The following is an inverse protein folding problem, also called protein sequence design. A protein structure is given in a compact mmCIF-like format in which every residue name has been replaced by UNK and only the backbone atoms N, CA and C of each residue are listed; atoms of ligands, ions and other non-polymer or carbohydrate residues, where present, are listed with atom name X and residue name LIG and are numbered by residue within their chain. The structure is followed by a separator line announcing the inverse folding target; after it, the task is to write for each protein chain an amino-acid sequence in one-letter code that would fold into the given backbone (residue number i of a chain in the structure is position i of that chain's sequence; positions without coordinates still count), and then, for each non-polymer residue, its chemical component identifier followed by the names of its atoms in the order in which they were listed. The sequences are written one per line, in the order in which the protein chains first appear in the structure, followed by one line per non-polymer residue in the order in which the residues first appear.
data_IF_667975545960
#
_entry.id   IF_667975545960
#
_cell.length_a   1.000
_cell.length_b   1.000
_cell.length_c   1.000
_cell.angle_alpha   90.00
_cell.angle_beta   90.00
_cell.angle_gamma   90.00
#
_symmetry.space_group_name_H-M   'P 1'
#
loop_
_entity.id
_entity.type
_entity.pdbx_description
1 polymer ?
#
# COMPACT_ATOMS: atom_id res chain seq x y z
N UNK A 1 -23.57 35.21 31.31
CA UNK A 1 -22.67 35.36 30.81
C UNK A 1 -21.25 35.94 31.04
N UNK A 2 -20.42 35.08 30.47
CA UNK A 2 -19.12 35.63 31.26
C UNK A 2 -18.05 35.67 29.59
N UNK A 3 -17.83 36.68 29.15
CA UNK A 3 -16.73 36.70 27.59
C UNK A 3 -15.77 36.13 28.71
N UNK A 4 -14.94 34.85 27.80
CA UNK A 4 -13.26 34.93 27.68
C UNK A 4 -13.06 35.53 26.53
N UNK A 5 -11.88 36.12 26.59
CA UNK A 5 -11.33 36.33 25.51
C UNK A 5 -9.70 36.30 25.31
N UNK A 6 -9.03 36.00 23.88
CA UNK A 6 -7.74 36.28 23.90
C UNK A 6 -7.16 34.92 23.58
N UNK A 7 -5.97 34.62 23.01
CA UNK A 7 -5.43 35.26 21.68
C UNK A 7 -5.15 34.52 20.71
N UNK A 8 -4.70 35.12 19.71
CA UNK A 8 -4.10 34.87 17.83
C UNK A 8 -2.73 34.41 18.47
N UNK A 9 -2.15 33.22 17.51
CA UNK A 9 -0.78 33.02 17.32
C UNK A 9 -0.83 32.96 15.87
N UNK A 10 -0.32 34.12 15.04
CA UNK A 10 0.40 34.13 13.54
C UNK A 10 1.43 33.65 13.33
N UNK A 11 1.96 32.48 12.70
CA UNK A 11 3.04 31.82 11.91
C UNK A 11 3.41 32.41 11.07
N UNK A 12 4.19 33.08 10.51
CA UNK A 12 4.55 33.10 9.41
C UNK A 12 5.72 32.33 8.30
N UNK A 13 5.47 31.98 7.59
CA UNK A 13 6.97 31.26 6.52
C UNK A 13 7.07 32.15 5.39
N UNK A 14 7.96 32.62 5.22
CA UNK A 14 9.24 32.53 4.35
C UNK A 14 8.92 32.73 3.18
N UNK A 15 9.78 33.85 2.76
CA UNK A 15 9.59 34.30 1.37
C UNK A 15 10.60 33.58 0.65
N UNK A 16 10.33 33.10 -1.09
CA UNK A 16 11.48 32.91 -1.74
C UNK A 16 11.31 33.23 -3.68
N UNK A 17 11.55 35.01 -3.53
CA UNK A 17 11.34 35.30 -4.70
C UNK A 17 12.63 34.73 -5.74
N UNK A 18 12.31 35.53 -6.69
CA UNK A 18 13.06 35.94 -8.19
C UNK A 18 13.53 34.23 -9.29
N UNK A 19 13.09 34.28 -10.33
CA UNK A 19 13.48 35.47 -11.50
C UNK A 19 13.16 35.19 -12.97
N UNK A 20 12.71 36.15 -13.26
CA UNK A 20 12.32 35.70 -14.92
C UNK A 20 13.87 36.31 -15.67
N UNK A 21 13.71 35.37 -16.75
CA UNK A 21 14.32 35.88 -17.99
C UNK A 21 14.30 35.07 -19.02
N UNK A 22 14.23 35.44 -20.59
CA UNK A 22 13.82 34.96 -21.32
C UNK A 22 15.07 34.17 -22.52
N UNK A 23 14.79 33.51 -23.31
CA UNK A 23 15.31 33.40 -24.74
C UNK A 23 16.47 32.91 -25.04
N UNK A 24 16.71 31.65 -25.05
CA UNK A 24 17.61 31.76 -26.44
C UNK A 24 17.84 30.19 -27.33
N UNK A 25 17.40 30.14 -28.14
CA UNK A 25 17.75 28.43 -28.96
C UNK A 25 18.68 28.21 -29.06
N UNK A 26 19.24 26.79 -28.73
CA UNK A 26 20.43 26.72 -29.50
C UNK A 26 20.08 24.83 -29.54
N UNK A 27 19.76 24.65 -31.11
CA UNK A 27 20.36 23.52 -31.74
C UNK A 27 21.41 22.70 -31.25
N UNK A 28 21.00 21.65 -30.95
CA UNK A 28 22.34 20.76 -30.17
C UNK A 28 21.86 18.58 -30.99
N UNK A 29 22.37 18.93 -31.82
CA UNK A 29 22.70 17.68 -32.52
C UNK A 29 23.42 16.73 -31.74
N UNK A 30 22.54 15.99 -31.51
CA UNK A 30 23.46 14.29 -31.30
C UNK A 30 23.42 14.15 -29.95
N UNK A 31 23.20 12.87 -29.36
CA UNK A 31 23.50 12.37 -27.76
C UNK A 31 22.20 11.77 -27.35
N UNK A 32 22.33 10.53 -27.39
CA UNK A 32 20.96 9.48 -26.76
C UNK A 32 20.81 9.99 -25.61
N UNK A 33 19.66 10.15 -25.44
CA UNK A 33 18.83 10.88 -23.61
C UNK A 33 18.54 9.06 -23.40
N UNK A 34 19.47 8.47 -22.85
CA UNK A 34 19.57 7.36 -21.71
C UNK A 34 18.80 7.73 -20.49
N UNK A 35 17.55 8.30 -20.44
CA UNK A 35 16.84 8.32 -19.54
C UNK A 35 17.01 7.54 -18.99
N UNK A 36 17.78 7.65 -17.65
CA UNK A 36 17.92 6.13 -16.91
C UNK A 36 17.17 5.64 -16.23
N UNK A 37 16.17 4.65 -17.30
CA UNK A 37 14.93 4.22 -16.75
C UNK A 37 15.82 3.41 -14.97
N UNK A 38 15.27 4.21 -13.61
CA UNK A 38 15.44 3.72 -12.44
C UNK A 38 14.77 2.52 -12.83
N UNK A 39 15.91 1.24 -13.06
CA UNK A 39 14.94 -0.37 -12.70
C UNK A 39 14.74 -0.51 -11.38
N UNK A 40 13.15 -0.30 -10.84
CA UNK A 40 13.36 -1.17 -10.14
C UNK A 40 14.06 -2.35 -9.99
N UNK A 41 13.90 -2.59 -8.80
CA UNK A 41 14.60 -4.02 -8.51
C UNK A 41 14.16 -4.46 -7.33
N UNK A 42 13.10 -4.07 -6.26
CA UNK A 42 12.47 -4.36 -5.42
C UNK A 42 10.85 -3.77 -5.24
N UNK A 43 10.36 -4.18 -4.43
CA UNK A 43 9.15 -3.76 -3.78
C UNK A 43 8.60 -4.31 -2.73
N UNK A 44 8.16 -3.52 -1.54
CA UNK A 44 8.12 -3.83 -0.20
C UNK A 44 6.46 -3.29 -0.54
N UNK A 45 6.07 -4.67 0.77
CA UNK A 45 4.49 -4.80 0.05
C UNK A 45 4.34 -4.07 1.87
N UNK A 46 3.12 -3.41 2.02
CA UNK A 46 2.75 -3.21 3.73
C UNK A 46 1.58 -2.73 3.50
N UNK A 47 0.92 -2.76 4.49
CA UNK A 47 -0.41 -2.83 4.76
C UNK A 47 -1.07 -1.56 5.40
N UNK A 48 -1.68 -0.99 4.69
CA UNK A 48 -2.99 0.41 5.29
C UNK A 48 -4.34 -0.14 5.44
N UNK A 49 -4.32 -0.05 7.04
CA UNK A 49 -5.56 -0.14 7.64
C UNK A 49 -5.76 0.98 8.21
N UNK A 50 -7.44 1.80 8.00
CA UNK A 50 -8.33 3.04 8.41
C UNK A 50 -9.06 2.15 8.88
N UNK A 51 -9.29 2.67 10.26
CA UNK A 51 -11.13 2.16 11.31
C UNK A 51 -11.69 3.24 10.51
N UNK A 52 -12.61 2.38 10.65
CA UNK A 52 -14.00 3.11 9.83
C UNK A 52 -15.41 3.21 11.31
N UNK A 53 -15.23 2.82 12.15
CA UNK A 53 -16.48 2.04 13.02
C UNK A 53 -16.35 1.18 13.25
N UNK A 54 -17.04 0.16 13.11
CA UNK A 54 -17.26 -1.28 12.67
C UNK A 54 -16.08 -1.98 11.89
N UNK A 55 -16.19 -1.01 10.57
CA UNK A 55 -15.19 -1.32 9.78
C UNK A 55 -14.22 -0.79 9.57
N UNK A 56 -13.16 -1.64 9.02
CA UNK A 56 -11.95 -0.91 8.68
C UNK A 56 -11.42 -0.97 7.08
N UNK A 57 -10.86 0.77 6.15
CA UNK A 57 -10.96 0.41 4.83
C UNK A 57 -9.45 0.06 5.05
N UNK A 58 -9.11 -1.33 4.32
CA UNK A 58 -7.72 -2.13 3.89
C UNK A 58 -7.26 -1.42 2.36
N UNK A 59 -5.88 -1.41 2.32
CA UNK A 59 -5.10 -0.99 1.20
C UNK A 59 -3.67 -1.93 1.54
N UNK A 60 -3.46 -2.06 0.19
CA UNK A 60 -2.20 -2.63 -0.17
C UNK A 60 -1.29 -1.81 -0.35
N UNK A 61 -0.11 -1.25 -0.02
CA UNK A 61 0.65 -0.30 -0.47
C UNK A 61 2.25 -0.71 -0.99
N UNK A 62 2.41 -0.37 -2.05
CA UNK A 62 3.51 -1.00 -2.62
C UNK A 62 4.74 -0.08 -2.50
N UNK A 63 5.82 -0.01 -2.16
CA UNK A 63 6.91 0.96 -2.11
C UNK A 63 8.13 0.29 -2.82
N UNK A 64 8.10 1.10 -4.09
CA UNK A 64 9.65 0.49 -4.73
C UNK A 64 11.12 1.28 -4.44
N UNK A 65 12.05 0.30 -4.69
CA UNK A 65 13.38 1.29 -3.87
C UNK A 65 13.47 2.67 -4.23
N UNK A 66 12.98 3.65 -4.93
CA UNK A 66 13.27 5.15 -4.95
C UNK A 66 11.59 5.65 -3.43
N UNK A 67 11.53 4.78 -2.91
CA UNK A 67 10.18 5.63 -2.08
C UNK A 67 8.97 5.90 -2.59
N UNK A 68 8.65 5.75 -3.90
CA UNK A 68 7.49 6.47 -4.35
C UNK A 68 7.02 4.79 -3.90
N UNK A 69 5.50 5.19 -3.09
CA UNK A 69 4.18 4.45 -3.00
C UNK A 69 3.27 4.18 -3.73
N UNK A 70 2.44 3.13 -3.89
CA UNK A 70 1.19 3.44 -4.86
C UNK A 70 0.19 2.40 -3.56
N UNK A 71 -0.97 2.83 -3.45
CA UNK A 71 -1.74 2.63 -2.88
C UNK A 71 -2.99 2.13 -3.29
N UNK A 72 -3.25 0.63 -2.86
CA UNK A 72 -4.04 -0.12 -3.89
C UNK A 72 -5.27 -0.54 -2.92
N UNK A 73 -6.41 0.19 -3.19
CA UNK A 73 -7.72 -0.10 -2.23
C UNK A 73 -8.52 -1.50 -2.47
N UNK A 74 -8.37 -1.97 -1.21
CA UNK A 74 -8.55 -3.42 -0.92
C UNK A 74 -10.69 -3.81 -0.56
N UNK A 75 -11.08 -2.74 -0.13
CA UNK A 75 -12.50 -2.29 0.44
C UNK A 75 -12.51 -2.20 1.92
N UNK A 76 -13.79 -2.30 2.52
CA UNK A 76 -14.03 -2.29 3.93
C UNK A 76 -14.35 -3.54 4.87
N UNK A 77 -13.61 -4.24 5.80
CA UNK A 77 -13.67 -5.19 6.23
C UNK A 77 -13.93 -4.95 7.80
N UNK A 78 -15.16 -5.75 8.42
CA UNK A 78 -15.58 -5.76 9.54
C UNK A 78 -14.63 -6.32 10.00
N UNK A 79 -14.62 -6.30 11.63
CA UNK A 79 -14.31 -6.66 12.98
C UNK A 79 -12.62 -5.53 12.99
N UNK A 80 -11.60 -6.47 14.05
CA UNK A 80 -10.56 -5.40 14.15
C UNK A 80 -9.25 -6.22 13.36
N UNK A 81 -8.97 -5.27 12.34
CA UNK A 81 -7.57 -5.63 11.59
C UNK A 81 -6.37 -5.74 11.76
N UNK A 82 -5.58 -6.69 11.93
CA UNK A 82 -4.45 -6.43 12.22
C UNK A 82 -3.21 -7.14 11.15
N UNK A 83 -2.42 -6.59 10.37
CA UNK A 83 -1.41 -7.51 9.76
C UNK A 83 -0.77 -8.68 10.39
N UNK A 84 -0.39 -9.54 9.67
CA UNK A 84 0.30 -10.78 10.15
C UNK A 84 1.03 -11.51 8.92
N UNK A 85 1.78 -12.36 9.58
CA UNK A 85 3.28 -12.87 8.85
C UNK A 85 2.01 -14.54 8.22
N UNK A 86 1.41 -14.67 7.35
CA UNK A 86 0.66 -16.30 7.02
C UNK A 86 2.09 -17.56 7.25
N UNK A 87 1.45 -18.20 7.67
CA UNK A 87 2.14 -19.71 7.58
C UNK A 87 2.79 -19.82 6.20
N UNK A 88 4.06 -20.43 6.67
CA UNK A 88 4.83 -20.78 4.90
C UNK A 88 3.80 -21.84 3.86
N UNK A 89 3.18 -22.45 4.35
CA UNK A 89 2.31 -23.23 3.48
C UNK A 89 1.26 -22.37 2.94
N UNK A 90 0.87 -21.34 2.88
CA UNK A 90 -0.21 -20.79 2.12
C UNK A 90 0.22 -19.91 0.95
N UNK A 91 1.89 -19.90 1.08
CA UNK A 91 2.50 -19.08 0.01
C UNK A 91 2.29 -17.83 -0.12
N UNK A 92 1.86 -17.20 0.97
CA UNK A 92 1.82 -15.46 1.14
C UNK A 92 2.54 -15.01 1.78
N UNK A 93 3.20 -13.72 0.79
CA UNK A 93 4.16 -12.89 1.85
C UNK A 93 3.53 -12.56 2.85
N UNK A 94 2.59 -11.90 3.19
CA UNK A 94 2.21 -10.77 3.86
C UNK A 94 0.28 -11.33 4.17
N UNK A 95 -0.35 -10.82 5.07
CA UNK A 95 -1.44 -10.94 5.11
C UNK A 95 -1.80 -9.64 5.88
N UNK A 96 -3.60 -9.44 6.24
CA UNK A 96 -4.03 -9.24 7.40
C UNK A 96 -4.83 -9.52 7.97
N UNK A 97 -5.66 -10.13 8.90
CA UNK A 97 -6.78 -10.65 9.44
C UNK A 97 -7.79 -9.27 10.41
N UNK A 98 -9.03 -9.55 10.02
CA UNK A 98 -9.70 -8.73 10.01
C UNK A 98 -10.84 -9.51 11.49
N UNK A 99 -10.61 -9.81 12.50
CA UNK A 99 -11.38 -10.41 13.61
C UNK A 99 -12.89 -10.26 14.01
N UNK A 100 -13.94 -10.20 13.67
CA UNK A 100 -15.31 -10.08 14.58
C UNK A 100 -15.33 -10.60 15.59
N UNK A 101 -15.14 -11.93 15.68
CA UNK A 101 -15.51 -12.87 17.09
C UNK A 101 -14.05 -13.67 17.39
N UNK A 102 -13.73 -14.34 17.90
CA UNK A 102 -12.62 -15.30 18.59
C UNK A 102 -12.97 -16.26 17.31
N UNK A 103 -11.91 -16.64 16.43
CA UNK A 103 -11.91 -17.51 15.21
C UNK A 103 -12.98 -17.27 13.87
N UNK A 104 -13.56 -16.32 14.32
CA UNK A 104 -14.07 -15.47 13.09
C UNK A 104 -14.04 -14.13 12.47
N UNK A 105 -13.77 -14.15 10.90
CA UNK A 105 -13.38 -12.59 10.38
C UNK A 105 -13.10 -13.10 8.81
N UNK A 106 -12.20 -12.53 8.58
CA UNK A 106 -11.96 -12.32 7.06
C UNK A 106 -10.17 -12.43 6.94
N UNK A 107 -9.58 -13.04 6.37
CA UNK A 107 -7.85 -12.92 5.92
C UNK A 107 -7.89 -12.54 4.57
N UNK A 108 -7.30 -11.63 4.31
CA UNK A 108 -6.42 -11.28 3.21
C UNK A 108 -5.47 -11.76 2.95
N UNK A 109 -4.70 -12.26 2.11
CA UNK A 109 -3.27 -12.85 1.77
C UNK A 109 -3.20 -12.25 0.46
N UNK A 110 -1.63 -11.75 0.38
CA UNK A 110 -0.96 -11.28 -0.38
C UNK A 110 0.12 -11.97 -1.36
N UNK A 111 -0.43 -12.70 -2.59
CA UNK A 111 0.92 -14.20 -3.25
C UNK A 111 1.08 -13.20 -4.87
N UNK A 112 2.70 -14.06 -4.61
CA UNK A 112 3.39 -13.16 -5.86
C UNK A 112 3.24 -14.43 -6.95
N UNK A 113 2.50 -14.18 -8.23
CA UNK A 113 2.32 -15.39 -8.76
C UNK A 113 3.11 -14.71 -9.90
N UNK A 114 3.90 -15.53 -10.50
CA UNK A 114 4.53 -15.85 -12.06
C UNK A 114 5.86 -14.72 -11.75
N UNK A 115 6.42 -14.24 -10.88
CA UNK A 115 7.17 -12.82 -10.39
C UNK A 115 6.82 -11.64 -11.33
N UNK A 116 5.35 -11.24 -11.88
CA UNK A 116 4.59 -10.45 -12.61
C UNK A 116 3.58 -10.05 -11.45
N UNK A 117 2.96 -10.36 -10.76
CA UNK A 117 1.46 -9.97 -10.54
C UNK A 117 1.46 -10.47 -8.85
N UNK A 118 1.03 -9.50 -8.16
CA UNK A 118 0.78 -9.41 -6.71
C UNK A 118 -0.89 -10.04 -6.41
N UNK A 119 -1.14 -11.17 -5.99
CA UNK A 119 -3.00 -11.79 -5.70
C UNK A 119 -3.14 -11.45 -4.71
N UNK A 120 -4.29 -10.42 -4.36
CA UNK A 120 -4.86 -10.47 -3.32
C UNK A 120 -5.77 -11.59 -3.23
N UNK A 121 -5.57 -12.65 -2.08
CA UNK A 121 -6.47 -13.58 -1.91
C UNK A 121 -7.41 -13.18 -0.56
N UNK A 122 -8.74 -13.31 -0.55
CA UNK A 122 -9.59 -13.72 0.57
C UNK A 122 -9.69 -14.65 0.84
N UNK A 123 -10.14 -15.27 2.44
CA UNK A 123 -10.21 -16.36 3.09
C UNK A 123 -11.43 -15.79 4.00
N UNK A 124 -13.08 -16.45 4.23
CA UNK A 124 -13.48 -16.88 5.18
C UNK A 124 -12.88 -17.07 5.93
N UNK A 125 -13.27 -17.02 7.51
CA UNK A 125 -12.85 -17.48 8.59
C UNK A 125 -14.37 -17.68 9.69
N UNK A 126 -14.63 -18.78 9.96
CA UNK A 126 -16.04 -19.08 10.88
C UNK A 126 -15.55 -19.90 11.84
N UNK A 127 -16.33 -19.14 13.07
CA UNK A 127 -15.87 -19.96 14.30
C UNK A 127 -16.11 -21.53 14.36
N UNK A 128 -15.13 -22.08 15.91
CA UNK A 128 -15.22 -23.83 14.80
C UNK A 128 -15.08 -24.57 13.71
N UNK A 129 -14.70 -23.97 13.11
CA UNK A 129 -14.85 -24.44 11.79
C UNK A 129 -12.89 -24.31 11.19
N UNK A 130 -12.30 -25.30 10.52
CA UNK A 130 -11.00 -25.27 9.85
C UNK A 130 -11.13 -24.83 8.63
N UNK A 131 -10.30 -23.30 8.55
CA UNK A 131 -10.59 -22.69 7.05
C UNK A 131 -10.43 -23.80 5.85
N UNK A 132 -10.59 -24.18 5.01
CA UNK A 132 -10.47 -24.58 3.61
C UNK A 132 -9.06 -23.64 3.05
N UNK A 133 -7.89 -24.12 2.85
CA UNK A 133 -7.19 -22.60 2.39
C UNK A 133 -6.83 -23.27 0.68
N UNK A 134 -8.04 -23.58 0.08
CA UNK A 134 -8.07 -23.31 -1.06
C UNK A 134 -9.67 -22.97 -1.74
N UNK A 135 -10.16 -22.51 -0.75
CA UNK A 135 -11.66 -21.52 -0.98
C UNK A 135 -11.18 -19.98 -0.81
N UNK A 136 -9.96 -20.05 -1.33
CA UNK A 136 -9.73 -17.90 -1.45
C UNK A 136 -10.37 -17.97 -2.35
N UNK A 137 -10.82 -16.62 -2.48
CA UNK A 137 -11.38 -15.53 -3.54
C UNK A 137 -10.28 -14.94 -3.98
N UNK A 138 -9.91 -14.53 -5.19
CA UNK A 138 -9.31 -13.65 -5.59
C UNK A 138 -10.12 -12.16 -5.49
N UNK A 139 -9.62 -11.28 -5.07
CA UNK A 139 -9.95 -9.62 -4.47
C UNK A 139 -9.35 -8.48 -5.71
N UNK A 140 -8.18 -8.87 -5.76
CA UNK A 140 -7.08 -7.51 -6.67
C UNK A 140 -5.75 -8.64 -7.60
N UNK A 141 -5.81 -7.85 -8.20
CA UNK A 141 -4.53 -8.03 -9.06
C UNK A 141 -4.11 -7.08 -9.33
N UNK A 142 -2.35 -7.20 -9.00
CA UNK A 142 -1.52 -5.67 -9.00
C UNK A 142 -1.02 -6.22 -9.95
N UNK A 143 -0.25 -5.58 -10.90
CA UNK A 143 0.98 -6.04 -11.96
C UNK A 143 1.86 -4.97 -11.31
N UNK A 144 2.98 -5.80 -11.26
CA UNK A 144 4.10 -5.50 -11.26
C UNK A 144 5.86 -5.90 -12.26
N UNK A 145 6.57 -4.86 -11.85
CA UNK A 145 7.67 -4.58 -13.34
C UNK A 145 7.96 -6.48 -13.62
N UNK A 146 8.83 -7.20 -14.59
CA UNK A 146 9.29 -8.18 -14.67
C UNK A 146 10.85 -7.91 -13.79
N UNK A 147 11.11 -8.84 -12.72
CA UNK A 147 12.70 -9.17 -12.31
C UNK A 147 12.30 -8.74 -11.03
N UNK A 148 11.30 -8.36 -10.34
CA UNK A 148 11.63 -7.52 -9.30
C UNK A 148 11.36 -8.52 -8.05
N UNK A 149 12.09 -8.42 -7.19
CA UNK A 149 11.94 -8.88 -5.80
C UNK A 149 10.95 -8.29 -4.96
N UNK A 150 9.92 -9.41 -4.58
CA UNK A 150 9.18 -8.72 -3.39
C UNK A 150 8.75 -9.21 -1.99
N UNK A 151 8.74 -8.28 -1.58
CA UNK A 151 8.70 -8.51 0.49
C UNK A 151 8.11 -7.89 1.22
N UNK A 152 7.83 -8.16 2.05
CA UNK A 152 6.62 -7.69 3.12
C UNK A 152 8.19 -6.71 4.19
N UNK A 153 7.09 -5.49 4.54
CA UNK A 153 7.39 -4.25 5.14
C UNK A 153 7.80 -5.33 6.48
N UNK A 154 8.92 -4.72 7.08
CA UNK A 154 9.08 -5.65 9.04
C UNK A 154 8.23 -4.72 9.75
#
# INVERSE_FOLDING_TARGET
MTRLLMPLVLFAAVACGGKKSSTTTTTTTGGGSTASTVLVKKIVLSWGITPKGELADIYLATTDETGKQLSHSLGAYKGTCTAFKPAPEMNAITGVSCTTAPGAGTELHAVVQGGEEIIVLQLGLDAGVTPDPMARKEISRIKIPLGIAVEAAP
#
